data_IF_341753501749
#
_entry.id   IF_341753501749
#
_cell.length_a   1.000
_cell.length_b   1.000
_cell.length_c   1.000
_cell.angle_alpha   90.00
_cell.angle_beta   90.00
_cell.angle_gamma   90.00
#
_symmetry.space_group_name_H-M   'P 1'
#
loop_
_entity.id
_entity.type
_entity.pdbx_description
1 polymer ?
#
# COMPACT_ATOMS: atom_id res chain seq x y z
N UNK A 1 -13.48 -9.35 -4.04
CA UNK A 1 -13.39 -10.80 -3.54
C UNK A 1 -13.30 -11.23 -2.23
N UNK A 2 -14.31 -12.26 -1.78
CA UNK A 2 -13.75 -12.74 -0.39
C UNK A 2 -12.66 -14.24 -0.94
N UNK A 3 -11.73 -13.86 -0.31
CA UNK A 3 -10.74 -15.25 -0.37
C UNK A 3 -10.78 -16.34 -0.31
N UNK A 4 -10.80 -17.30 -1.20
CA UNK A 4 -11.02 -19.07 -0.93
C UNK A 4 -10.02 -19.26 0.27
N UNK A 5 -10.60 -20.25 1.14
CA UNK A 5 -9.79 -21.15 2.56
C UNK A 5 -8.37 -21.65 2.27
N UNK A 6 -7.98 -21.28 1.07
CA UNK A 6 -6.32 -21.48 0.64
C UNK A 6 -5.42 -20.11 0.57
N UNK A 7 -5.92 -19.32 0.63
CA UNK A 7 -5.05 -17.72 0.73
C UNK A 7 -4.25 -17.83 2.11
N UNK A 8 -5.65 -17.98 2.79
CA UNK A 8 -4.98 -18.05 4.37
C UNK A 8 -3.69 -18.89 5.00
N UNK A 9 -3.42 -20.15 3.98
CA UNK A 9 -2.26 -20.64 4.05
C UNK A 9 -0.99 -19.83 4.01
N UNK A 10 -0.94 -18.87 3.32
CA UNK A 10 0.13 -17.67 2.76
C UNK A 10 -0.27 -16.62 3.67
N UNK A 11 -1.22 -16.83 4.03
CA UNK A 11 -0.98 -15.08 5.76
C UNK A 11 -1.04 -15.57 7.01
N UNK A 12 0.54 -14.80 7.28
CA UNK A 12 1.08 -14.83 8.63
C UNK A 12 0.91 -13.58 9.38
N UNK A 13 -0.19 -13.39 10.02
CA UNK A 13 -0.25 -11.94 10.92
C UNK A 13 0.79 -11.69 11.81
N UNK A 14 1.72 -13.02 12.49
CA UNK A 14 2.77 -12.74 13.23
C UNK A 14 3.90 -12.49 12.40
N UNK A 15 4.21 -12.95 11.41
CA UNK A 15 5.60 -12.89 9.91
C UNK A 15 5.35 -11.43 9.77
N UNK A 16 3.51 -10.78 9.28
CA UNK A 16 3.77 -9.54 9.06
C UNK A 16 3.88 -8.72 10.44
N UNK A 17 3.88 -8.72 11.01
CA UNK A 17 3.95 -7.80 12.76
C UNK A 17 5.37 -7.98 13.12
N UNK A 18 6.13 -9.38 12.71
CA UNK A 18 7.56 -9.37 12.75
C UNK A 18 8.34 -8.74 12.28
N UNK A 19 7.98 -8.60 10.63
CA UNK A 19 8.52 -7.63 9.30
C UNK A 19 8.16 -5.96 10.06
N UNK A 20 6.86 -5.73 10.27
CA UNK A 20 6.97 -4.24 10.17
C UNK A 20 7.10 -3.72 11.80
N UNK A 21 7.15 -4.43 12.97
CA UNK A 21 7.97 -3.72 13.72
C UNK A 21 9.08 -3.85 13.80
N UNK A 22 9.82 -4.75 13.03
CA UNK A 22 11.76 -4.88 12.90
C UNK A 22 12.50 -4.05 12.41
N UNK A 23 11.47 -3.54 10.87
CA UNK A 23 12.06 -2.76 9.81
C UNK A 23 11.46 -1.65 9.32
N UNK A 24 10.20 -1.18 9.97
CA UNK A 24 9.45 -0.23 9.38
C UNK A 24 8.75 0.62 10.65
N UNK A 25 8.75 0.21 11.86
CA UNK A 25 8.31 0.85 12.77
C UNK A 25 9.09 2.22 13.48
N UNK A 26 9.16 3.19 13.58
CA UNK A 26 9.62 4.66 14.38
C UNK A 26 10.30 3.74 15.57
N UNK A 27 11.81 3.58 15.83
CA UNK A 27 12.04 3.46 16.99
C UNK A 27 13.03 4.52 17.45
N UNK A 28 13.02 5.35 18.33
CA UNK A 28 12.20 4.84 19.04
C UNK A 28 10.59 5.06 19.34
N UNK A 29 9.78 4.79 19.66
CA UNK A 29 8.19 4.79 18.99
C UNK A 29 7.83 5.97 19.18
N UNK A 30 7.18 7.25 18.61
CA UNK A 30 6.55 7.89 18.79
C UNK A 30 5.57 7.73 20.02
N UNK A 31 5.05 9.23 20.55
CA UNK A 31 3.63 8.95 21.41
C UNK A 31 2.41 8.75 20.92
N UNK A 32 1.35 7.71 21.17
CA UNK A 32 -0.03 7.90 20.58
C UNK A 32 -0.64 9.26 20.24
N UNK A 33 -0.65 10.21 21.13
CA UNK A 33 -0.97 11.50 20.84
C UNK A 33 -0.50 11.70 20.00
N UNK A 34 0.93 11.60 19.10
CA UNK A 34 1.77 12.54 18.05
C UNK A 34 1.21 11.79 16.90
N UNK A 35 1.23 10.23 17.18
CA UNK A 35 1.15 9.59 15.64
C UNK A 35 -0.39 9.80 15.85
N UNK A 36 -1.50 10.06 15.95
CA UNK A 36 -3.40 10.91 16.41
C UNK A 36 -3.06 11.79 15.58
N UNK A 37 -2.40 12.84 16.32
CA UNK A 37 -2.13 14.15 15.82
C UNK A 37 -1.74 13.60 13.98
N UNK A 38 -0.79 13.30 14.15
CA UNK A 38 -0.17 13.26 12.60
C UNK A 38 -1.34 12.95 11.33
N UNK A 39 -2.04 11.15 12.06
CA UNK A 39 -3.40 11.12 11.12
C UNK A 39 -4.13 12.08 11.30
N UNK A 40 -4.90 12.78 12.04
CA UNK A 40 -5.94 13.92 11.92
C UNK A 40 -5.47 15.14 11.12
N UNK A 41 -3.99 15.46 10.85
CA UNK A 41 -3.44 16.73 10.19
C UNK A 41 -3.29 16.27 8.49
N UNK A 42 -3.40 14.65 8.40
CA UNK A 42 -2.97 13.55 6.96
C UNK A 42 -4.21 14.13 5.76
N UNK A 43 -4.45 14.82 4.77
CA UNK A 43 -6.00 14.90 3.91
C UNK A 43 -6.76 13.35 3.68
N UNK A 44 -5.75 12.47 3.09
CA UNK A 44 -6.13 11.36 3.17
C UNK A 44 -4.88 10.57 3.92
N UNK A 45 -5.24 9.40 5.17
CA UNK A 45 -4.06 8.31 5.42
C UNK A 45 -5.59 7.25 5.32
N UNK A 46 -3.88 6.11 5.44
CA UNK A 46 -4.86 4.61 5.40
C UNK A 46 -5.04 4.23 6.99
N UNK A 47 -5.88 4.21 7.66
CA UNK A 47 -6.46 3.30 9.18
C UNK A 47 -5.58 4.23 9.80
N UNK A 48 -6.12 3.76 11.20
CA UNK A 48 -5.68 4.19 12.64
C UNK A 48 -4.58 3.37 12.76
N UNK A 49 -3.19 3.85 12.36
CA UNK A 49 -2.24 3.25 12.72
C UNK A 49 -1.94 3.30 13.84
N UNK A 50 -2.13 4.63 14.29
CA UNK A 50 -1.81 5.25 15.52
C UNK A 50 -2.14 4.14 16.95
N UNK A 51 -3.21 3.28 16.36
CA UNK A 51 -3.95 2.03 17.40
C UNK A 51 -2.85 1.08 17.31
N UNK A 52 -1.84 0.80 16.67
CA UNK A 52 -0.97 -0.19 17.04
C UNK A 52 -0.07 0.30 17.79
N UNK A 53 0.43 0.99 18.27
CA UNK A 53 1.03 1.65 19.36
C UNK A 53 1.38 0.33 20.74
N UNK A 54 0.08 0.03 21.09
CA UNK A 54 0.08 -0.73 22.50
C UNK A 54 0.77 -2.01 21.60
N UNK A 55 0.48 -2.49 20.60
CA UNK A 55 0.77 -4.04 19.87
C UNK A 55 1.84 -3.75 19.82
N UNK A 56 2.85 -2.70 19.16
CA UNK A 56 4.31 -2.70 18.70
C UNK A 56 4.91 -2.58 20.42
N UNK A 57 4.45 -2.17 21.21
CA UNK A 57 5.00 -1.82 22.12
C UNK A 57 4.90 -3.41 23.18
N UNK A 58 3.95 -4.00 23.16
CA UNK A 58 4.20 -5.25 23.49
C UNK A 58 5.21 -6.18 22.59
N UNK A 59 4.47 -5.97 21.86
CA UNK A 59 6.12 -7.15 20.82
C UNK A 59 7.03 -7.09 20.76
N UNK A 60 7.33 -5.88 20.93
CA UNK A 60 8.99 -5.03 20.80
C UNK A 60 9.71 -5.06 21.92
N UNK A 61 8.79 -5.19 23.25
CA UNK A 61 9.42 -4.66 24.72
C UNK A 61 10.68 -3.02 24.27
N UNK A 62 10.50 -2.49 23.56
CA UNK A 62 10.66 -1.63 23.84
C UNK A 62 11.34 -0.54 24.79
N UNK A 63 11.87 0.38 25.48
CA UNK A 63 11.97 0.88 26.69
C UNK A 63 11.94 2.50 26.27
N UNK A 64 11.09 3.09 25.22
CA UNK A 64 10.63 4.24 25.11
C UNK A 64 9.70 4.59 26.19
N UNK A 65 9.77 6.38 26.41
CA UNK A 65 9.10 6.75 27.40
C UNK A 65 6.92 6.99 26.78
N UNK A 66 7.54 6.36 25.55
CA UNK A 66 5.86 6.09 24.82
C UNK A 66 5.16 4.58 25.13
N UNK A 67 6.49 3.60 25.08
CA UNK A 67 5.87 1.80 25.58
C UNK A 67 5.78 1.79 26.81
N UNK A 68 6.63 2.61 27.53
CA UNK A 68 6.24 2.61 29.12
C UNK A 68 5.08 3.05 29.70
N UNK A 69 4.83 4.55 29.48
CA UNK A 69 3.53 4.86 29.65
C UNK A 69 2.61 3.43 29.10
N UNK A 70 2.38 3.04 28.37
CA UNK A 70 1.63 2.19 27.84
C UNK A 70 1.25 0.77 29.07
N UNK A 71 2.34 0.77 29.54
CA UNK A 71 2.34 -0.34 30.33
C UNK A 71 2.04 -1.92 29.64
N UNK A 72 2.28 -2.35 28.43
CA UNK A 72 1.78 -3.72 27.91
C UNK A 72 3.21 -4.65 27.51
N UNK A 73 4.02 -4.23 28.36
CA UNK A 73 5.80 -5.19 28.29
C UNK A 73 5.82 -5.60 29.53
N UNK A 74 5.13 -5.89 30.09
CA UNK A 74 5.51 -6.30 31.36
C UNK A 74 5.04 -8.13 31.51
N UNK A 75 4.91 -8.50 30.11
CA UNK A 75 4.85 -10.32 30.37
C UNK A 75 5.82 -10.90 30.29
N UNK A 76 6.35 -12.42 30.98
CA UNK A 76 6.96 -13.17 30.83
C UNK A 76 7.80 -13.38 29.47
N UNK A 77 8.92 -13.24 29.03
CA UNK A 77 9.60 -13.56 27.37
C UNK A 77 9.58 -12.41 26.65
N UNK A 78 10.74 -12.65 25.71
CA UNK A 78 11.34 -12.30 24.59
C UNK A 78 10.72 -11.14 24.25
N UNK A 79 11.38 -10.27 23.34
CA UNK A 79 10.23 -9.01 22.39
C UNK A 79 10.73 -10.01 21.32
N UNK A 80 9.79 -10.40 20.45
CA UNK A 80 9.28 -11.06 19.38
C UNK A 80 9.38 -9.87 18.08
N UNK A 81 10.58 -9.21 17.99
CA UNK A 81 11.49 -8.20 16.98
C UNK A 81 13.11 -9.18 16.85
N UNK A 82 13.26 -8.80 15.38
CA UNK A 82 14.78 -9.76 15.01
C UNK A 82 15.61 -8.22 14.69
N UNK A 83 17.03 -8.19 15.03
CA UNK A 83 17.89 -6.90 15.01
C UNK A 83 17.46 -7.22 13.61
N UNK A 84 17.80 -5.15 13.31
CA UNK A 84 18.28 -4.96 11.64
C UNK A 84 19.98 -5.37 11.78
N UNK A 85 20.41 -6.22 10.20
CA UNK A 85 21.58 -6.45 9.98
C UNK A 85 22.51 -5.88 9.21
N UNK A 86 23.29 -5.96 8.59
CA UNK A 86 24.34 -4.86 7.67
C UNK A 86 23.55 -4.39 6.51
N UNK A 87 22.39 -5.07 6.10
CA UNK A 87 21.83 -4.93 4.99
C UNK A 87 20.37 -4.20 5.15
N UNK A 88 19.98 -3.43 6.30
CA UNK A 88 19.14 -2.75 6.86
C UNK A 88 19.04 -1.40 6.61
N UNK A 89 18.64 -0.60 6.02
CA UNK A 89 18.61 1.01 5.41
C UNK A 89 19.97 1.35 4.47
N UNK A 90 20.22 0.02 3.94
CA UNK A 90 21.36 0.14 2.50
C UNK A 90 21.12 0.39 1.45
N UNK A 91 21.31 1.11 0.37
CA UNK A 91 20.59 0.88 -0.81
C UNK A 91 21.67 -0.31 -1.53
N UNK A 92 20.53 -1.00 -2.63
CA UNK A 92 20.51 -2.00 -3.15
C UNK A 92 21.27 -1.42 -4.31
N UNK A 93 22.32 -2.18 -4.98
CA UNK A 93 23.21 -2.21 -6.35
C UNK A 93 22.23 -3.27 -7.05
N UNK A 94 21.87 -2.97 -8.58
CA UNK A 94 21.45 -3.40 -9.57
C UNK A 94 22.25 -4.48 -10.10
N UNK A 95 21.76 -5.60 -10.08
CA UNK A 95 23.20 -6.41 -10.42
C UNK A 95 23.15 -5.81 -12.28
N UNK A 96 24.77 -6.30 -12.54
CA UNK A 96 24.83 -5.94 -14.44
C UNK A 96 24.19 -6.80 -15.19
N UNK A 97 23.61 -7.81 -14.92
CA UNK A 97 22.29 -8.69 -15.57
C UNK A 97 21.27 -8.29 -15.07
N UNK A 98 20.57 -7.44 -13.84
CA UNK A 98 19.25 -7.63 -13.77
C UNK A 98 18.82 -6.16 -14.16
N UNK A 99 17.94 -5.98 -14.14
CA UNK A 99 16.75 -4.10 -14.37
C UNK A 99 15.59 -4.32 -12.91
N UNK A 100 15.44 -3.17 -13.01
CA UNK A 100 14.64 -3.10 -11.97
C UNK A 100 13.04 -2.81 -12.16
N UNK A 101 12.11 -2.94 -12.28
CA UNK A 101 10.78 -2.66 -13.11
C UNK A 101 10.07 -1.97 -11.84
N UNK A 102 9.40 -0.61 -11.82
CA UNK A 102 8.49 -0.03 -10.86
C UNK A 102 7.75 0.56 -11.41
N UNK A 103 6.31 0.09 -10.91
CA UNK A 103 5.18 0.73 -11.00
C UNK A 103 4.56 1.10 -9.89
N UNK A 104 3.90 2.35 -10.53
CA UNK A 104 3.06 3.84 -9.37
C UNK A 104 1.96 4.26 -9.66
N UNK A 105 1.24 4.12 -9.19
CA UNK A 105 -0.51 5.02 -9.31
C UNK A 105 0.21 6.45 -8.38
N UNK A 106 -0.31 7.33 -9.00
CA UNK A 106 -0.33 9.20 -8.66
C UNK A 106 -1.52 9.20 -7.32
N UNK A 107 -2.52 7.97 -7.64
CA UNK A 107 -3.82 8.60 -6.46
C UNK A 107 -3.61 6.93 -5.56
N UNK A 108 -2.82 7.07 -5.81
CA UNK A 108 -2.37 5.80 -4.68
C UNK A 108 -2.14 6.16 -2.91
N UNK A 109 -3.03 6.52 -2.19
CA UNK A 109 -3.17 7.08 -0.96
C UNK A 109 -2.70 6.30 0.24
N UNK A 110 -2.17 4.77 0.02
CA UNK A 110 -1.30 3.60 0.63
C UNK A 110 0.44 3.87 0.44
N UNK A 111 0.57 3.66 -0.84
CA UNK A 111 1.54 4.08 -0.80
C UNK A 111 2.03 5.03 -1.93
N UNK A 112 2.12 6.32 -1.77
CA UNK A 112 2.57 7.71 -1.98
C UNK A 112 3.29 7.60 -3.07
N UNK A 113 3.14 7.98 -4.52
CA UNK A 113 4.27 8.10 -5.67
C UNK A 113 5.40 8.76 -5.48
N UNK A 114 5.45 9.64 -4.57
CA UNK A 114 6.93 10.43 -4.38
C UNK A 114 7.87 9.22 -3.27
N UNK A 115 7.12 7.98 -3.19
CA UNK A 115 7.84 7.08 -1.72
C UNK A 115 8.70 6.18 -3.11
N UNK A 116 7.68 6.06 -4.35
CA UNK A 116 7.80 5.13 -5.66
C UNK A 116 9.48 5.52 -6.39
N UNK A 117 9.20 7.11 -6.80
CA UNK A 117 10.14 8.17 -6.79
C UNK A 117 11.29 7.83 -6.10
N UNK A 118 11.41 8.41 -4.89
CA UNK A 118 12.27 7.83 -3.56
C UNK A 118 13.11 6.72 -3.49
N UNK A 119 12.12 4.97 -3.85
CA UNK A 119 12.93 4.28 -3.90
C UNK A 119 13.56 3.77 -5.04
N UNK A 120 13.22 4.31 -6.20
CA UNK A 120 14.26 4.19 -7.38
C UNK A 120 15.14 5.22 -7.65
N UNK A 121 15.31 6.12 -7.03
CA UNK A 121 16.48 7.18 -6.76
C UNK A 121 17.57 6.57 -6.25
N UNK A 122 17.01 5.65 -4.81
CA UNK A 122 18.07 5.10 -4.15
C UNK A 122 18.89 4.05 -4.77
N UNK A 123 18.01 3.21 -5.90
CA UNK A 123 18.64 2.02 -5.82
C UNK A 123 19.78 2.00 -6.48
N UNK A 124 21.32 1.65 -6.67
CA UNK A 124 22.66 1.68 -7.41
C UNK A 124 22.13 1.16 -8.77
N UNK A 125 22.48 1.83 -9.69
CA UNK A 125 22.80 1.61 -11.09
C UNK A 125 21.52 1.93 -11.79
N UNK A 126 21.73 1.99 -13.37
CA UNK A 126 20.83 2.85 -14.62
C UNK A 126 19.79 2.26 -14.89
N UNK A 127 20.28 0.89 -14.95
CA UNK A 127 19.21 -0.37 -15.80
C UNK A 127 17.63 -0.28 -14.62
N UNK A 128 17.14 0.90 -14.76
CA UNK A 128 15.81 1.07 -13.73
C UNK A 128 14.79 1.90 -14.85
N UNK A 129 12.95 1.31 -14.31
CA UNK A 129 12.61 1.93 -15.08
C UNK A 129 11.13 2.30 -13.76
N UNK A 130 10.36 3.50 -14.04
CA UNK A 130 9.10 3.60 -13.55
C UNK A 130 8.36 3.88 -14.20
N UNK A 131 7.21 3.16 -14.20
CA UNK A 131 6.18 3.15 -14.94
C UNK A 131 5.04 4.48 -14.02
N UNK A 132 4.36 4.79 -14.98
CA UNK A 132 3.61 6.08 -14.08
C UNK A 132 2.32 6.05 -14.53
N UNK A 133 1.11 5.77 -13.04
CA UNK A 133 -0.26 5.72 -14.08
C UNK A 133 -1.14 6.72 -13.35
N UNK A 134 -1.49 7.65 -13.86
CA UNK A 134 -1.79 8.87 -13.62
C UNK A 134 -3.39 8.67 -12.55
N UNK A 135 -3.95 7.83 -13.11
CA UNK A 135 -5.19 7.93 -12.40
C UNK A 135 -5.20 6.58 -11.39
N UNK A 136 -4.33 5.72 -11.15
CA UNK A 136 -4.37 4.82 -10.67
C UNK A 136 -4.18 4.55 -9.14
N UNK A 137 -4.95 3.87 -8.36
CA UNK A 137 -4.90 3.48 -7.02
C UNK A 137 -3.99 2.79 -5.94
N UNK A 138 -4.00 2.07 -5.27
CA UNK A 138 -3.15 1.28 -4.41
C UNK A 138 -3.27 -0.26 -5.36
N UNK A 139 -2.14 -1.15 -5.74
CA UNK A 139 -1.63 -2.40 -6.79
C UNK A 139 -1.83 -2.03 -7.99
N UNK A 140 -1.22 -1.53 -8.63
CA UNK A 140 -1.29 -1.33 -9.91
C UNK A 140 -1.14 -2.37 -10.49
N UNK A 141 -0.62 -3.59 -10.26
CA UNK A 141 -1.19 -5.07 -11.40
C UNK A 141 -3.00 -4.92 -11.37
N UNK A 142 -3.44 -4.64 -10.13
CA UNK A 142 -4.77 -4.79 -10.26
C UNK A 142 -5.62 -3.95 -10.69
N UNK A 143 -5.35 -2.53 -10.74
CA UNK A 143 -6.00 -1.45 -10.21
C UNK A 143 -5.36 -0.94 -11.62
N UNK A 144 -5.27 -0.91 -12.51
CA UNK A 144 -4.93 -0.20 -14.17
C UNK A 144 -5.95 -0.96 -15.23
N UNK A 145 -7.52 -1.10 -15.10
CA UNK A 145 -8.43 -1.48 -15.77
C UNK A 145 -8.10 -0.65 -16.83
N UNK A 146 -8.41 -1.53 -17.96
CA UNK A 146 -8.15 -0.65 -19.70
C UNK A 146 -9.51 -0.11 -20.01
N UNK A 147 -10.76 -0.38 -19.52
CA UNK A 147 -11.68 -0.36 -19.44
C UNK A 147 -12.64 0.40 -18.32
N UNK A 148 -12.97 1.75 -18.05
CA UNK A 148 -13.83 2.18 -17.42
C UNK A 148 -14.67 1.36 -16.56
N UNK A 149 -14.89 1.76 -15.39
CA UNK A 149 -15.60 0.29 -14.37
C UNK A 149 -15.95 -0.85 -15.18
N UNK A 150 -15.67 -1.06 -15.78
CA UNK A 150 -15.26 -2.65 -16.05
C UNK A 150 -13.84 -3.52 -15.11
N UNK A 151 -14.65 -4.06 -14.15
CA UNK A 151 -13.31 -4.65 -13.11
C UNK A 151 -12.65 -6.07 -13.60
N UNK A 152 -13.62 -6.59 -14.65
CA UNK A 152 -12.99 -7.93 -15.62
C UNK A 152 -12.50 -7.77 -16.50
N UNK A 153 -12.13 -6.58 -17.32
CA UNK A 153 -10.97 -5.86 -17.80
C UNK A 153 -9.84 -6.44 -18.27
N UNK A 154 -8.80 -6.42 -18.79
CA UNK A 154 -7.54 -6.68 -18.98
C UNK A 154 -6.66 -5.25 -18.38
N UNK A 155 -5.73 -5.18 -17.08
CA UNK A 155 -4.99 -4.49 -16.56
C UNK A 155 -3.99 -4.25 -17.08
N UNK A 156 -3.46 -2.89 -17.43
CA UNK A 156 -1.88 -2.51 -18.63
C UNK A 156 -1.00 -2.92 -17.33
N UNK A 157 -0.96 -3.14 -15.43
CA UNK A 157 -0.27 -3.42 -15.23
C UNK A 157 0.62 -4.81 -15.16
N UNK A 158 -0.34 -5.80 -15.64
CA UNK A 158 0.06 -6.99 -15.29
C UNK A 158 0.53 -7.44 -16.90
N UNK A 159 -0.11 -6.42 -17.94
CA UNK A 159 0.25 -6.06 -19.74
C UNK A 159 1.65 -5.82 -19.59
N UNK A 160 2.18 -5.31 -18.49
CA UNK A 160 3.56 -4.72 -18.96
C UNK A 160 4.13 -5.42 -18.24
N UNK A 161 3.77 -5.99 -16.77
CA UNK A 161 4.45 -7.07 -15.83
C UNK A 161 5.22 -7.96 -16.39
N UNK A 162 4.00 -8.71 -18.10
CA UNK A 162 4.24 -9.87 -18.73
C UNK A 162 4.84 -9.38 -19.75
N UNK A 163 4.99 -8.54 -20.38
CA UNK A 163 5.97 -7.76 -21.39
C UNK A 163 7.22 -7.74 -20.79
N UNK A 164 7.37 -7.30 -19.97
CA UNK A 164 8.91 -7.46 -18.57
C UNK A 164 9.54 -8.63 -18.67
N UNK A 165 9.09 -9.53 -18.45
CA UNK A 165 9.23 -10.80 -18.12
C UNK A 165 9.25 -11.81 -19.57
N UNK A 166 8.26 -11.66 -20.86
CA UNK A 166 9.05 -12.32 -21.96
C UNK A 166 10.25 -11.50 -22.25
N UNK A 167 10.82 -10.39 -22.19
CA UNK A 167 11.48 -9.92 -22.89
C UNK A 167 13.13 -10.08 -22.18
N UNK A 168 12.95 -10.80 -20.74
CA UNK A 168 13.67 -11.55 -20.14
C UNK A 168 14.26 -10.45 -19.14
N UNK A 169 13.41 -9.06 -18.54
CA UNK A 169 13.80 -8.25 -17.94
C UNK A 169 14.32 -6.63 -18.99
N UNK A 170 14.43 -6.72 -20.45
CA UNK A 170 15.24 -5.58 -21.15
C UNK A 170 14.22 -4.67 -21.09
N UNK A 171 14.21 -3.31 -20.25
CA UNK A 171 13.21 -2.21 -19.80
C UNK A 171 13.06 -1.74 -21.77
N UNK A 172 13.80 -1.93 -22.74
CA UNK A 172 14.20 -1.24 -23.33
C UNK A 172 12.77 -2.11 -24.79
N UNK A 173 12.35 -3.46 -24.50
CA UNK A 173 11.53 -3.77 -25.24
C UNK A 173 10.17 -3.87 -24.56
N UNK A 174 10.31 -3.64 -23.61
CA UNK A 174 8.97 -4.00 -22.95
C UNK A 174 8.21 -3.06 -23.50
N UNK A 175 6.56 -3.49 -24.14
CA UNK A 175 5.70 -2.77 -24.51
C UNK A 175 4.57 -2.14 -23.61
N UNK A 176 4.66 -0.84 -23.81
CA UNK A 176 4.09 -0.08 -22.44
C UNK A 176 2.83 0.75 -23.52
N UNK A 177 2.32 0.26 -24.33
CA UNK A 177 1.55 1.26 -25.14
C UNK A 177 0.57 1.82 -24.59
N UNK A 178 -0.05 0.33 -23.54
CA UNK A 178 -1.55 0.15 -22.76
C UNK A 178 -1.13 1.61 -22.12
N UNK A 179 -0.40 1.96 -21.65
CA UNK A 179 -0.27 3.63 -20.59
C UNK A 179 -0.38 4.19 -20.90
N UNK A 180 -0.60 4.99 -22.49
CA UNK A 180 -1.09 5.79 -23.29
C UNK A 180 -2.62 6.09 -23.55
N UNK A 181 -3.16 4.07 -23.71
CA UNK A 181 -4.55 4.01 -23.76
C UNK A 181 -5.75 4.24 -22.91
N UNK A 182 -5.20 3.85 -21.43
CA UNK A 182 -5.76 4.22 -20.24
C UNK A 182 -6.66 4.76 -20.74
N UNK A 183 -8.02 4.51 -19.63
CA UNK A 183 -9.28 5.27 -19.73
C UNK A 183 -9.02 6.71 -18.57
N UNK A 184 -9.46 8.21 -19.01
CA UNK A 184 -9.16 9.16 -17.97
C UNK A 184 -10.04 8.67 -16.74
N UNK A 185 -9.51 9.47 -16.23
CA UNK A 185 -9.99 10.07 -14.94
C UNK A 185 -11.69 10.38 -14.87
N UNK A 186 -12.39 9.38 -14.07
CA UNK A 186 -13.44 9.74 -14.13
C UNK A 186 -14.59 9.75 -12.71
N UNK A 187 -14.93 10.92 -12.21
CA UNK A 187 -15.43 11.03 -10.86
C UNK A 187 -16.67 10.92 -10.89
N UNK A 188 -17.18 9.99 -11.82
CA UNK A 188 -18.76 9.94 -11.91
C UNK A 188 -18.52 8.26 -11.20
N UNK A 189 -19.20 7.91 -10.18
CA UNK A 189 -19.09 6.79 -9.31
C UNK A 189 -20.22 6.12 -9.87
N UNK A 190 -19.93 4.44 -9.80
CA UNK A 190 -21.45 4.13 -10.07
C UNK A 190 -22.49 3.80 -9.35
N UNK A 191 -23.89 4.26 -9.84
CA UNK A 191 -25.06 4.54 -8.76
C UNK A 191 -24.96 3.48 -7.63
N UNK A 192 -25.00 1.82 -7.64
CA UNK A 192 -24.87 0.78 -6.80
C UNK A 192 -23.68 1.46 -5.90
N UNK A 193 -22.51 2.01 -6.17
CA UNK A 193 -21.94 2.26 -4.75
C UNK A 193 -21.90 3.83 -4.15
N UNK A 194 -22.37 4.94 -5.16
CA UNK A 194 -23.57 5.85 -4.26
C UNK A 194 -24.28 5.63 -3.41
N UNK A 195 -24.95 5.07 -3.44
CA UNK A 195 -26.20 4.02 -2.94
C UNK A 195 -25.68 3.28 -1.29
N UNK A 196 -24.76 2.39 -2.00
CA UNK A 196 -24.12 1.57 -1.06
C UNK A 196 -22.93 2.29 0.22
N UNK A 197 -22.42 2.84 -0.47
CA UNK A 197 -21.57 3.37 1.04
C UNK A 197 -21.87 4.78 1.21
N UNK A 198 -22.87 5.62 0.56
CA UNK A 198 -22.88 6.91 1.08
C UNK A 198 -24.23 7.38 1.18
N UNK A 199 -25.22 5.88 1.09
CA UNK A 199 -26.39 6.04 1.41
C UNK A 199 -27.68 6.92 1.17
N UNK A 200 -27.09 7.74 -0.15
CA UNK A 200 -27.40 8.34 -1.19
C UNK A 200 -27.51 8.19 -3.05
N UNK A 201 -28.63 8.88 -3.79
CA UNK A 201 -28.79 8.65 -4.87
C UNK A 201 -27.68 9.90 -5.60
N UNK A 202 -27.03 10.74 -5.23
CA UNK A 202 -25.96 11.52 -5.52
C UNK A 202 -24.63 11.47 -4.66
N UNK A 203 -23.64 11.92 -5.51
CA UNK A 203 -22.20 11.06 -4.88
C UNK A 203 -21.50 12.70 -4.19
N UNK A 204 -21.85 13.62 -4.52
CA UNK A 204 -21.23 14.90 -4.36
C UNK A 204 -22.00 15.96 -3.11
N UNK A 205 -23.35 16.31 -3.28
CA UNK A 205 -24.44 16.65 -2.92
C UNK A 205 -25.75 16.44 -2.86
N UNK A 206 -26.00 15.13 -2.56
CA UNK A 206 -26.79 14.03 -2.42
C UNK A 206 -27.32 14.00 -0.90
N UNK A 207 -28.24 14.12 -0.09
CA UNK A 207 -28.70 14.16 0.53
C UNK A 207 -29.00 12.37 1.58
N UNK A 208 -28.77 12.37 2.86
CA UNK A 208 -28.50 11.04 2.77
C UNK A 208 -29.93 10.64 3.30
N UNK A 209 -30.32 9.78 3.08
CA UNK A 209 -31.31 8.48 2.82
C UNK A 209 -31.30 7.27 3.20
N UNK A 210 -31.58 7.28 4.23
CA UNK A 210 -31.97 6.18 5.38
C UNK A 210 -32.69 5.00 4.57
N UNK A 211 -33.47 5.10 3.49
CA UNK A 211 -34.23 3.58 3.05
C UNK A 211 -33.15 2.76 2.52
N UNK A 212 -31.73 3.29 1.74
CA UNK A 212 -30.97 3.14 1.20
C UNK A 212 -29.91 2.42 2.38
N UNK A 213 -29.95 2.79 3.49
CA UNK A 213 -28.89 1.97 4.48
C UNK A 213 -29.65 0.67 4.90
N UNK A 214 -30.45 0.20 3.96
CA UNK A 214 -31.72 -1.20 4.27
C UNK A 214 -30.05 -2.15 3.03
N UNK A 215 -29.62 -1.78 2.41
CA UNK A 215 -28.56 -2.55 1.52
C UNK A 215 -27.22 -3.20 1.95
N UNK A 216 -26.84 -2.39 3.25
CA UNK A 216 -25.50 -2.68 4.05
C UNK A 216 -25.75 -3.84 5.00
N UNK A 217 -25.32 -5.21 4.13
CA UNK A 217 -25.46 -6.33 5.11
C UNK A 217 -24.26 -7.06 4.47
#
# INVERSE_FOLDING_TARGET
MSATTQDSAFQSTLLYYLIVFSELWETPAPSSLEMQTRFENARISSGGIYTMNPLYCAFSKEKSAACDELNVGNYDGDGIVYKRDHHWNKTVAIPSQASALRLSGKLDPQTAHKHAEALLNVLDGENKELITFDYTSHGTLMTTQMVAGDQTSEVCGMKILASYVRNGGDLQRMDKSCVDQMSGFDLTPPENYVVMFLSTDEAYDGAFNSSFSSYSS
#
